data_IF_198750771347
#
_entry.id   IF_198750771347
#
_cell.length_a   1.000
_cell.length_b   1.000
_cell.length_c   1.000
_cell.angle_alpha   90.00
_cell.angle_beta   90.00
_cell.angle_gamma   90.00
#
_symmetry.space_group_name_H-M   'P 1'
#
loop_
_entity.id
_entity.type
_entity.pdbx_description
1 polymer ?
#
# COMPACT_ATOMS: atom_id res chain seq x y z
N UNK A 1 9.11 28.29 -22.91
CA UNK A 1 8.94 27.37 -23.94
C UNK A 1 7.62 26.27 -23.08
N UNK A 2 6.58 26.62 -23.47
CA UNK A 2 5.18 25.48 -23.15
C UNK A 2 5.85 24.19 -23.10
N UNK A 3 6.03 23.15 -22.61
CA UNK A 3 5.73 21.52 -22.20
C UNK A 3 4.27 21.31 -22.19
N UNK A 4 3.33 21.47 -23.35
CA UNK A 4 2.30 20.95 -23.20
C UNK A 4 2.59 19.89 -22.45
N UNK A 5 1.79 19.63 -21.41
CA UNK A 5 1.32 18.58 -20.81
C UNK A 5 0.06 17.53 -21.52
N UNK A 6 0.70 16.41 -22.06
CA UNK A 6 -0.49 15.58 -22.58
C UNK A 6 0.21 14.12 -22.06
N UNK A 7 0.11 13.92 -20.73
CA UNK A 7 0.03 13.06 -19.90
C UNK A 7 -0.32 12.74 -18.68
N UNK A 8 -1.43 13.06 -18.77
CA UNK A 8 -1.88 13.02 -17.32
C UNK A 8 -2.58 11.09 -17.07
N UNK A 9 -2.61 10.14 -17.83
CA UNK A 9 -2.59 9.23 -17.59
C UNK A 9 -1.56 8.45 -17.73
N UNK A 10 -2.32 7.25 -16.58
CA UNK A 10 -0.97 6.20 -15.33
C UNK A 10 -2.13 4.86 -15.82
N UNK A 11 -1.29 3.91 -16.47
CA UNK A 11 -1.60 2.62 -16.20
C UNK A 11 -0.78 1.63 -15.21
N UNK A 12 -1.82 1.36 -13.82
CA UNK A 12 -1.04 0.60 -12.76
C UNK A 12 -1.41 -0.86 -12.95
N UNK A 13 -0.33 -1.57 -13.31
CA UNK A 13 -1.07 -3.18 -13.08
C UNK A 13 -0.73 -3.73 -11.23
N UNK A 14 -1.55 -4.59 -10.93
CA UNK A 14 -1.63 -4.52 -9.53
C UNK A 14 -1.64 -6.37 -9.64
N UNK A 15 -0.85 -6.42 -8.47
CA UNK A 15 -1.00 -7.57 -7.73
C UNK A 15 -2.39 -8.62 -7.87
N UNK A 16 -2.23 -9.97 -7.88
CA UNK A 16 -3.66 -10.58 -7.83
C UNK A 16 -4.13 -10.78 -6.34
N UNK A 17 -3.17 -10.67 -5.34
CA UNK A 17 -3.38 -11.01 -4.26
C UNK A 17 -4.86 -10.69 -3.21
N UNK A 18 -4.89 -9.62 -3.77
CA UNK A 18 -6.39 -9.02 -3.33
C UNK A 18 -6.06 -7.86 -3.56
N UNK A 19 -7.17 -7.99 -4.85
CA UNK A 19 -8.17 -6.68 -5.75
C UNK A 19 -8.26 -5.58 -5.08
N UNK A 20 -9.32 -5.96 -4.47
CA UNK A 20 -9.98 -4.33 -3.64
C UNK A 20 -9.30 -3.95 -2.85
N UNK A 21 -8.01 -4.55 -2.17
CA UNK A 21 -6.92 -3.87 -1.02
C UNK A 21 -6.24 -3.34 -1.87
N UNK A 22 -5.82 -3.62 -3.10
CA UNK A 22 -4.81 -2.91 -4.09
C UNK A 22 -5.32 -1.85 -4.72
N UNK A 23 -6.95 -1.67 -5.16
CA UNK A 23 -7.76 -0.91 -5.34
C UNK A 23 -7.34 0.43 -4.51
N UNK A 24 -8.20 0.46 -3.24
CA UNK A 24 -8.38 1.32 -1.95
C UNK A 24 -6.52 1.60 -1.84
N UNK A 25 -5.89 0.57 -1.94
CA UNK A 25 -4.28 1.61 -1.84
C UNK A 25 -4.43 2.51 -2.28
N UNK A 26 -4.25 2.26 -3.98
CA UNK A 26 -3.80 3.41 -5.29
C UNK A 26 -4.95 4.83 -4.79
N UNK A 27 -6.03 4.32 -4.41
CA UNK A 27 -6.84 5.03 -3.77
C UNK A 27 -6.59 6.14 -2.98
N UNK A 28 -6.00 5.75 -1.59
CA UNK A 28 -5.10 6.09 -0.65
C UNK A 28 -4.31 7.50 -0.67
N UNK A 29 -3.12 6.32 -1.47
CA UNK A 29 -1.73 6.74 -1.80
C UNK A 29 -1.66 7.63 -2.81
N UNK A 30 -2.96 7.98 -3.67
CA UNK A 30 -3.30 9.04 -4.68
C UNK A 30 -3.55 9.98 -4.02
N UNK A 31 -4.66 10.07 -2.75
CA UNK A 31 -5.00 11.15 -2.29
C UNK A 31 -3.92 11.75 -1.26
N UNK A 32 -3.07 10.12 -0.61
CA UNK A 32 -1.70 11.05 -0.06
C UNK A 32 -1.37 12.33 -0.67
N UNK A 33 -0.90 11.93 -1.97
CA UNK A 33 -0.09 12.69 -2.77
C UNK A 33 -0.80 14.30 -3.75
N UNK A 34 -1.70 13.88 -3.46
CA UNK A 34 -3.00 15.39 -3.74
C UNK A 34 -2.85 15.01 -5.42
N UNK A 35 -2.75 13.80 -6.19
CA UNK A 35 -2.44 13.79 -7.11
C UNK A 35 -3.10 13.12 -8.61
N UNK A 36 -3.93 12.34 -8.14
CA UNK A 36 -4.93 11.32 -9.14
C UNK A 36 -6.10 11.36 -8.47
N UNK A 37 -6.43 10.73 -9.53
CA UNK A 37 -8.00 9.36 -9.40
C UNK A 37 -7.71 8.59 -9.98
N UNK A 38 -8.37 7.57 -10.05
CA UNK A 38 -8.88 6.26 -11.05
C UNK A 38 -10.10 6.70 -11.63
N UNK A 39 -9.72 6.17 -12.90
CA UNK A 39 -10.65 6.32 -14.20
C UNK A 39 -11.26 5.26 -14.22
N UNK A 40 -10.43 3.96 -14.70
CA UNK A 40 -11.16 2.87 -14.95
C UNK A 40 -10.04 1.85 -14.15
N UNK A 41 -10.97 0.59 -14.18
CA UNK A 41 -10.55 -0.55 -13.19
C UNK A 41 -11.20 -1.67 -13.55
N UNK A 42 -10.07 -2.84 -14.02
CA UNK A 42 -10.37 -4.06 -15.02
C UNK A 42 -9.53 -5.17 -13.80
N UNK A 43 -9.65 -6.22 -13.61
CA UNK A 43 -9.41 -6.96 -12.53
C UNK A 43 -7.95 -6.42 -11.91
N UNK A 44 -6.84 -6.82 -12.48
CA UNK A 44 -5.42 -6.78 -11.49
C UNK A 44 -5.39 -5.22 -12.41
N UNK A 45 -5.56 -4.49 -13.02
CA UNK A 45 -5.40 -3.21 -14.16
C UNK A 45 -6.00 -1.82 -13.71
N UNK A 46 -5.27 -0.78 -13.12
CA UNK A 46 -5.96 0.26 -12.95
C UNK A 46 -5.49 1.18 -14.13
N UNK A 47 -6.41 2.45 -14.41
CA UNK A 47 -6.15 3.48 -15.41
C UNK A 47 -6.37 4.95 -14.43
N UNK A 48 -5.84 5.41 -14.61
CA UNK A 48 -5.86 6.65 -13.57
C UNK A 48 -5.30 7.85 -14.45
N UNK A 49 -6.04 9.14 -13.68
CA UNK A 49 -5.54 10.19 -14.10
C UNK A 49 -4.38 11.01 -12.76
N UNK A 50 -3.53 11.23 -13.28
CA UNK A 50 -2.08 11.50 -11.95
C UNK A 50 -1.64 12.39 -12.42
N UNK A 51 -0.88 13.51 -11.70
CA UNK A 51 0.01 14.57 -12.27
C UNK A 51 1.18 14.91 -11.18
N UNK A 52 1.00 13.76 -10.46
CA UNK A 52 2.06 13.97 -9.51
C UNK A 52 3.55 13.22 -10.23
N UNK A 53 4.58 12.50 -9.38
CA UNK A 53 6.04 12.09 -9.92
C UNK A 53 5.21 10.73 -9.72
N UNK A 54 5.67 10.18 -10.61
CA UNK A 54 5.23 8.55 -10.54
C UNK A 54 6.52 7.64 -9.92
N UNK A 55 7.59 8.31 -9.66
CA UNK A 55 7.99 7.66 -8.67
C UNK A 55 8.14 7.58 -7.18
N UNK A 56 7.20 8.40 -6.97
CA UNK A 56 6.85 9.06 -5.53
C UNK A 56 5.75 8.06 -5.37
N UNK A 57 4.69 7.99 -6.32
CA UNK A 57 3.88 6.75 -6.53
C UNK A 57 4.06 5.55 -6.54
N UNK A 58 5.51 4.88 -6.86
CA UNK A 58 5.86 4.35 -7.15
C UNK A 58 6.51 3.29 -5.62
N UNK A 59 7.08 4.43 -4.74
CA UNK A 59 7.83 4.01 -3.56
C UNK A 59 6.86 4.23 -2.93
N UNK A 60 5.41 4.56 -2.87
CA UNK A 60 4.26 4.45 -1.92
C UNK A 60 3.50 3.05 -2.10
N UNK A 61 3.88 2.50 -3.16
CA UNK A 61 2.27 1.64 -3.37
C UNK A 61 3.53 -0.01 -2.91
N UNK A 62 2.47 -0.90 -2.37
CA UNK A 62 3.23 -2.32 -2.05
C UNK A 62 2.15 -3.78 -2.93
N UNK A 63 0.87 -3.19 -3.58
CA UNK A 63 -0.16 -4.03 -3.86
C UNK A 63 0.23 -4.53 -5.41
N UNK A 64 1.12 -3.35 -5.92
CA UNK A 64 1.41 -3.57 -7.37
C UNK A 64 2.52 -4.00 -7.83
N UNK A 65 2.92 -4.27 -9.39
CA UNK A 65 3.85 -4.33 -10.30
C UNK A 65 5.13 -3.52 -10.43
N UNK A 66 4.00 -2.18 -11.30
CA UNK A 66 4.67 -1.58 -12.09
C UNK A 66 3.02 -0.17 -12.14
N UNK A 67 4.36 0.75 -12.17
CA UNK A 67 3.37 2.07 -12.88
C UNK A 67 3.97 2.28 -14.47
N UNK A 68 3.18 2.74 -15.16
CA UNK A 68 3.39 2.98 -16.64
C UNK A 68 2.98 4.10 -16.82
N UNK A 69 3.17 5.19 -17.89
CA UNK A 69 2.46 6.39 -18.73
C UNK A 69 1.63 4.97 -19.41
N UNK A 70 0.28 5.67 -19.49
CA UNK A 70 -0.93 4.74 -20.09
C UNK A 70 -0.56 5.59 -21.81
N UNK A 71 -0.46 4.34 -22.44
CA UNK A 71 -0.71 4.79 -24.37
C UNK A 71 -1.94 4.37 -24.39
N UNK A 72 -2.58 3.52 -24.48
CA UNK A 72 -3.99 2.93 -24.73
C UNK A 72 -4.28 1.43 -24.55
N UNK A 73 -5.63 1.72 -24.17
CA UNK A 73 -6.59 0.29 -24.58
C UNK A 73 -6.80 -0.17 -25.90
N UNK A 74 -7.06 -1.64 -26.08
CA UNK A 74 -7.48 -2.66 -27.59
C UNK A 74 -8.47 -3.55 -26.96
N UNK A 75 -9.49 -3.79 -27.63
CA UNK A 75 -10.29 -5.26 -27.60
C UNK A 75 -9.49 -6.31 -27.61
N UNK A 76 -8.89 -6.23 -28.64
CA UNK A 76 -8.03 -7.26 -29.04
C UNK A 76 -6.40 -6.94 -29.43
N UNK A 77 -5.59 -7.95 -29.69
CA UNK A 77 -4.11 -8.10 -29.83
C UNK A 77 -3.82 -7.54 -31.34
N UNK A 78 -5.06 -7.86 -32.00
CA UNK A 78 -4.78 -7.38 -33.44
C UNK A 78 -4.83 -5.79 -33.55
N UNK A 79 -5.77 -5.62 -32.69
CA UNK A 79 -6.14 -4.05 -32.31
C UNK A 79 -5.03 -2.97 -31.77
N UNK A 80 -3.79 -3.58 -31.71
CA UNK A 80 -2.68 -3.20 -31.05
C UNK A 80 -2.28 -1.80 -32.16
N UNK A 81 -2.16 -0.94 -31.89
CA UNK A 81 -1.35 0.34 -32.57
C UNK A 81 -0.37 0.79 -31.96
N UNK A 82 0.84 0.71 -31.94
CA UNK A 82 2.13 1.46 -31.23
C UNK A 82 2.51 2.83 -31.83
N UNK A 83 2.06 3.62 -33.03
CA UNK A 83 2.28 5.33 -33.19
C UNK A 83 1.92 6.26 -32.01
N UNK A 84 1.13 6.01 -31.13
CA UNK A 84 1.28 6.61 -30.07
C UNK A 84 2.05 6.38 -28.35
N UNK A 85 3.06 5.56 -29.18
CA UNK A 85 4.07 5.01 -28.08
C UNK A 85 5.46 6.13 -27.76
N UNK A 86 5.32 6.60 -26.63
CA UNK A 86 6.19 7.88 -27.07
C UNK A 86 7.51 7.26 -26.34
N UNK A 87 8.93 7.30 -26.99
CA UNK A 87 10.00 6.89 -26.77
C UNK A 87 10.48 7.39 -24.90
N UNK A 88 10.88 7.16 -24.10
CA UNK A 88 11.47 7.07 -22.94
C UNK A 88 13.13 7.17 -23.12
N UNK A 89 13.53 6.95 -24.16
CA UNK A 89 15.06 6.58 -23.60
C UNK A 89 15.50 6.82 -25.26
N UNK A 90 16.98 5.69 -25.60
CA UNK A 90 17.41 5.68 -27.00
C UNK A 90 17.30 3.96 -27.71
N UNK A 91 16.85 3.42 -25.65
CA UNK A 91 16.88 1.67 -26.09
C UNK A 91 15.31 0.97 -25.54
N UNK A 92 15.10 0.07 -25.74
CA UNK A 92 13.68 -0.42 -25.47
C UNK A 92 13.55 -1.83 -25.21
N UNK A 93 12.68 -2.47 -24.81
CA UNK A 93 11.91 -3.76 -24.96
C UNK A 93 10.71 -3.68 -24.88
N UNK A 94 10.15 -4.95 -25.46
CA UNK A 94 8.63 -5.42 -25.32
C UNK A 94 8.62 -6.27 -24.10
N UNK A 95 7.26 -6.40 -23.02
CA UNK A 95 7.16 -7.34 -22.15
C UNK A 95 5.64 -7.25 -22.41
N UNK A 96 4.96 -8.45 -22.07
CA UNK A 96 3.72 -8.58 -22.03
C UNK A 96 3.62 -9.88 -21.22
N UNK A 97 2.26 -9.52 -20.44
CA UNK A 97 2.11 -10.42 -19.31
C UNK A 97 0.32 -10.74 -19.50
N UNK A 98 0.33 -11.67 -19.15
CA UNK A 98 -1.17 -12.17 -18.93
C UNK A 98 -1.61 -11.63 -17.65
N UNK A 99 -2.54 -11.36 -17.62
CA UNK A 99 -3.70 -10.73 -16.27
C UNK A 99 -4.61 -11.89 -15.91
N UNK A 100 -4.22 -12.58 -14.49
CA UNK A 100 -5.00 -14.12 -14.46
C UNK A 100 -5.31 -14.63 -15.74
N UNK A 101 -5.97 -15.28 -15.92
CA UNK A 101 -6.12 -16.74 -17.05
C UNK A 101 -6.92 -15.87 -18.27
N UNK A 102 -6.56 -14.75 -18.82
CA UNK A 102 -7.05 -14.07 -20.12
C UNK A 102 -6.06 -14.72 -20.74
N UNK A 103 -6.59 -14.79 -21.84
CA UNK A 103 -5.69 -14.77 -23.60
C UNK A 103 -4.65 -15.99 -23.31
N UNK A 104 -4.89 -16.37 -22.92
CA UNK A 104 -3.72 -17.94 -22.90
C UNK A 104 -3.57 -18.74 -24.46
N UNK A 105 -4.33 -18.03 -25.52
CA UNK A 105 -3.56 -18.67 -26.69
C UNK A 105 -2.70 -18.32 -27.45
N UNK A 106 -2.73 -17.04 -26.73
CA UNK A 106 -1.78 -15.69 -27.43
C UNK A 106 -0.31 -16.22 -26.88
N UNK A 107 0.90 -16.63 -28.38
CA UNK A 107 1.87 -16.62 -27.96
C UNK A 107 2.86 -15.25 -27.56
N UNK A 108 3.41 -14.71 -26.42
CA UNK A 108 3.88 -14.06 -25.76
C UNK A 108 4.94 -13.62 -26.28
N UNK A 109 6.06 -14.72 -26.96
CA UNK A 109 7.24 -14.32 -27.55
C UNK A 109 6.77 -14.03 -28.57
N UNK A 110 6.47 -14.57 -29.31
CA UNK A 110 5.52 -13.97 -30.84
C UNK A 110 5.31 -12.58 -31.24
N UNK A 111 4.28 -12.35 -30.21
CA UNK A 111 3.61 -11.27 -29.96
C UNK A 111 4.72 -9.94 -29.55
N UNK A 112 5.95 -10.19 -28.62
CA UNK A 112 6.66 -9.14 -28.42
C UNK A 112 7.34 -8.67 -29.28
N UNK A 113 7.68 -10.56 -29.82
CA UNK A 113 9.07 -10.09 -31.34
C UNK A 113 8.34 -9.29 -32.64
N UNK A 114 7.15 -9.31 -32.63
CA UNK A 114 6.18 -8.23 -33.84
C UNK A 114 5.73 -7.01 -33.01
N UNK A 115 5.43 -6.71 -32.57
CA UNK A 115 5.38 -5.67 -31.69
C UNK A 115 6.89 -4.92 -32.18
N UNK A 116 8.21 -5.75 -31.71
CA UNK A 116 9.27 -5.15 -31.35
C UNK A 116 9.84 -4.11 -32.70
N UNK A 117 9.21 -5.56 -33.56
CA UNK A 117 8.95 -4.23 -35.07
C UNK A 117 8.43 -3.31 -35.72
N UNK A 118 7.53 -2.80 -34.91
CA UNK A 118 7.00 -1.51 -35.11
C UNK A 118 7.16 -0.35 -34.39
N UNK A 119 8.22 -0.26 -33.50
CA UNK A 119 8.69 0.72 -32.71
C UNK A 119 10.09 0.97 -33.27
N UNK A 120 10.11 2.05 -34.06
CA UNK A 120 11.46 2.78 -34.07
C UNK A 120 12.77 2.97 -32.89
N UNK A 121 13.59 2.33 -32.99
CA UNK A 121 15.35 2.36 -31.59
C UNK A 121 15.79 1.38 -31.68
N UNK A 122 16.61 1.14 -30.58
CA UNK A 122 17.23 0.35 -30.21
C UNK A 122 16.64 -0.80 -29.45
N UNK A 123 16.82 -2.09 -29.44
CA UNK A 123 16.31 -3.05 -28.99
C UNK A 123 17.38 -3.84 -28.11
N UNK A 124 16.69 -3.52 -26.70
CA UNK A 124 17.82 -4.24 -25.65
C UNK A 124 16.82 -4.95 -24.46
N UNK A 125 16.89 -6.05 -24.55
CA UNK A 125 16.25 -7.07 -23.66
C UNK A 125 17.20 -7.20 -22.32
N UNK A 126 18.05 -7.17 -22.01
CA UNK A 126 18.78 -7.21 -20.45
C UNK A 126 18.89 -5.40 -20.19
N UNK A 127 19.15 -4.30 -20.39
CA UNK A 127 19.07 -3.17 -19.59
C UNK A 127 18.27 -1.80 -20.60
N UNK A 128 17.30 -2.15 -20.66
CA UNK A 128 16.92 -0.97 -21.93
C UNK A 128 16.47 0.36 -20.79
N UNK A 129 15.99 1.45 -21.40
CA UNK A 129 16.12 2.95 -20.50
C UNK A 129 14.73 3.23 -20.13
N UNK A 130 13.41 2.44 -21.84
CA UNK A 130 12.26 1.69 -20.95
C UNK A 130 11.64 0.44 -21.57
N UNK A 131 10.58 0.18 -20.88
CA UNK A 131 9.87 -0.56 -21.37
C UNK A 131 8.55 -0.25 -21.71
N UNK A 132 8.19 -0.93 -22.94
CA UNK A 132 6.46 -1.02 -23.45
C UNK A 132 6.15 -2.41 -22.49
N UNK A 133 4.85 -1.96 -21.80
CA UNK A 133 4.51 -2.95 -21.13
C UNK A 133 2.97 -3.34 -22.37
N UNK A 134 3.00 -4.32 -22.16
CA UNK A 134 1.13 -4.92 -22.32
C UNK A 134 0.74 -5.94 -21.91
N UNK A 135 -0.46 -5.66 -21.82
CA UNK A 135 -1.04 -6.40 -20.32
C UNK A 135 -2.86 -7.23 -20.94
N UNK A 136 -2.56 -8.25 -21.06
CA UNK A 136 -3.11 -9.31 -21.45
C UNK A 136 -4.23 -9.36 -20.52
N UNK A 137 -5.23 -8.99 -20.67
CA UNK A 137 -6.49 -8.48 -19.86
C UNK A 137 -7.86 -9.20 -20.62
N UNK A 138 -9.12 -8.75 -20.15
CA UNK A 138 -10.47 -9.05 -21.24
C UNK A 138 -10.15 -7.82 -21.95
N UNK A 139 -9.92 -6.44 -21.68
CA UNK A 139 -8.87 -6.09 -22.89
C UNK A 139 -7.28 -5.90 -22.85
N UNK A 140 -6.74 -5.46 -24.05
CA UNK A 140 -5.01 -5.07 -23.68
C UNK A 140 -5.32 -3.69 -23.71
N UNK A 141 -3.76 -3.38 -22.41
CA UNK A 141 -3.47 -2.47 -22.31
C UNK A 141 -1.95 -2.14 -22.30
N UNK A 142 -1.81 -1.03 -23.06
CA UNK A 142 -0.41 -0.69 -23.23
C UNK A 142 0.17 0.29 -22.37
N UNK A 143 1.48 0.42 -21.88
CA UNK A 143 1.93 1.88 -21.08
C UNK A 143 3.66 1.26 -21.46
N UNK A 144 3.78 2.79 -21.07
CA UNK A 144 5.15 3.23 -21.19
C UNK A 144 6.11 3.55 -20.02
N UNK A 145 7.41 2.64 -19.12
CA UNK A 145 7.62 2.44 -17.96
C UNK A 145 9.15 2.75 -17.89
N UNK A 146 9.82 3.56 -17.13
CA UNK A 146 10.88 3.20 -16.72
C UNK A 146 11.44 2.21 -16.08
N UNK A 147 12.67 1.49 -16.43
CA UNK A 147 12.71 -0.22 -15.20
C UNK A 147 13.01 0.42 -13.67
N UNK A 148 13.11 1.73 -13.31
CA UNK A 148 12.98 2.22 -12.05
C UNK A 148 10.87 2.25 -11.33
N UNK A 149 10.49 2.11 -12.63
CA UNK A 149 8.71 2.33 -11.99
C UNK A 149 8.37 1.22 -11.53
N UNK A 150 8.87 0.18 -11.59
CA UNK A 150 8.62 -1.01 -11.22
C UNK A 150 8.49 -1.63 -9.42
N UNK A 151 7.58 -1.84 -9.02
CA UNK A 151 7.63 -2.17 -7.33
C UNK A 151 9.08 -3.06 -6.92
N UNK A 152 9.64 -2.53 -5.98
CA UNK A 152 10.80 -3.01 -5.68
C UNK A 152 10.08 -3.92 -4.13
N UNK A 153 10.11 -4.87 -4.55
CA UNK A 153 9.46 -6.31 -3.88
C UNK A 153 10.85 -7.12 -2.81
N UNK A 154 11.65 -6.98 -3.63
CA UNK A 154 13.23 -7.20 -2.78
C UNK A 154 12.82 -6.65 -1.27
N UNK A 155 12.64 -5.13 -1.23
CA UNK A 155 12.68 -4.43 -0.09
C UNK A 155 11.94 -4.57 0.72
N UNK A 156 10.22 -5.45 0.46
CA UNK A 156 8.96 -5.76 1.23
C UNK A 156 9.69 -7.15 1.64
N UNK A 157 10.72 -8.16 1.30
CA UNK A 157 11.14 -9.24 1.63
C UNK A 157 12.04 -8.64 2.71
N UNK A 158 12.75 -8.26 2.48
CA UNK A 158 14.46 -7.62 3.40
C UNK A 158 13.64 -7.10 4.90
N UNK A 159 12.11 -6.14 4.84
CA UNK A 159 11.35 -6.07 6.09
C UNK A 159 10.68 -7.09 6.82
N UNK A 160 10.64 -8.33 6.33
CA UNK A 160 9.84 -8.96 7.06
C UNK A 160 10.34 -9.32 8.47
N UNK A 161 9.27 -9.91 9.18
CA UNK A 161 9.85 -10.12 10.87
C UNK A 161 11.24 -10.61 11.11
N UNK A 162 11.19 -11.96 10.05
CA UNK A 162 12.01 -12.49 10.76
C UNK A 162 13.86 -11.99 10.28
N UNK A 163 13.78 -10.88 9.25
CA UNK A 163 14.92 -10.44 9.05
C UNK A 163 15.38 -9.12 9.94
N UNK A 164 14.71 -8.31 10.70
CA UNK A 164 14.26 -7.79 11.63
C UNK A 164 15.20 -8.15 12.94
N UNK A 165 16.06 -6.99 13.68
CA UNK A 165 17.12 -7.04 15.19
C UNK A 165 16.30 -7.73 15.91
N UNK A 166 14.69 -7.46 15.99
CA UNK A 166 13.97 -7.93 16.87
C UNK A 166 12.73 -8.72 16.44
N UNK A 167 12.72 -9.68 16.75
CA UNK A 167 11.36 -10.85 15.98
C UNK A 167 10.12 -11.42 17.07
N UNK A 168 9.04 -11.35 16.26
CA UNK A 168 7.45 -12.04 16.83
C UNK A 168 6.94 -12.75 15.78
N UNK A 169 6.90 -13.97 15.88
CA UNK A 169 5.71 -14.69 14.93
C UNK A 169 4.59 -14.28 14.30
N UNK A 170 4.04 -13.40 15.57
CA UNK A 170 2.95 -12.81 14.97
C UNK A 170 2.79 -11.08 14.30
N UNK A 171 3.12 -11.05 12.97
CA UNK A 171 3.94 -10.11 12.68
C UNK A 171 2.79 -9.65 11.26
N UNK A 172 2.32 -8.38 10.81
CA UNK A 172 1.70 -8.46 9.28
C UNK A 172 2.64 -8.38 8.38
N UNK A 173 2.43 -8.75 7.37
CA UNK A 173 3.70 -9.18 5.80
C UNK A 173 3.62 -7.07 5.68
N UNK A 174 4.97 -6.73 5.66
CA UNK A 174 5.48 -5.11 5.33
C UNK A 174 4.35 -4.52 3.91
N UNK A 175 4.18 -5.78 2.93
CA UNK A 175 3.06 -4.66 1.63
C UNK A 175 1.81 -4.84 2.11
N UNK A 176 1.48 -5.59 3.76
CA UNK A 176 -0.21 -5.34 3.37
C UNK A 176 -0.24 -4.27 5.28
N UNK A 177 1.06 -3.78 5.49
CA UNK A 177 0.82 -2.94 6.50
C UNK A 177 1.10 -1.49 5.74
N UNK A 178 2.29 -1.66 4.63
CA UNK A 178 2.20 -0.40 3.82
C UNK A 178 1.01 -0.24 3.31
N UNK A 179 -0.09 -1.84 3.22
CA UNK A 179 -1.66 -1.07 1.95
C UNK A 179 -2.23 -0.46 3.85
N UNK A 180 -2.35 -1.25 4.48
CA UNK A 180 -2.70 -0.46 5.84
C UNK A 180 -2.61 0.99 6.10
N UNK A 181 -0.96 1.72 5.98
CA UNK A 181 -1.18 2.99 6.10
C UNK A 181 -1.35 3.58 4.37
N UNK A 182 -1.31 2.94 3.66
CA UNK A 182 -1.89 4.08 2.33
C UNK A 182 -3.60 3.81 2.78
N UNK A 183 -4.17 3.66 2.84
CA UNK A 183 -5.28 3.73 3.53
C UNK A 183 -5.44 4.81 3.88
N UNK A 184 -5.02 5.34 5.04
CA UNK A 184 -5.12 6.22 6.00
C UNK A 184 -5.09 7.70 5.35
N UNK A 185 -3.91 7.60 3.76
CA UNK A 185 -3.92 8.48 3.32
C UNK A 185 -2.97 9.50 3.55
N UNK A 186 -2.01 9.39 5.14
CA UNK A 186 -1.30 9.66 5.88
C UNK A 186 -0.35 10.71 4.54
N UNK A 187 0.31 11.65 4.85
CA UNK A 187 1.10 12.78 4.41
C UNK A 187 2.53 12.80 5.09
N UNK A 188 3.31 13.03 3.73
CA UNK A 188 4.74 13.27 4.67
C UNK A 188 4.85 14.23 5.45
N UNK A 189 5.37 13.92 6.83
CA UNK A 189 5.49 15.11 7.76
C UNK A 189 4.27 14.83 8.90
N UNK A 190 3.11 14.42 8.19
CA UNK A 190 1.74 14.42 9.38
C UNK A 190 2.11 13.14 10.28
N UNK A 191 1.36 13.13 11.37
CA UNK A 191 1.58 12.68 12.78
C UNK A 191 0.62 10.91 12.21
N UNK A 192 1.35 9.71 12.62
CA UNK A 192 0.70 8.85 12.60
C UNK A 192 0.83 7.63 13.98
N UNK A 193 -0.22 7.62 14.16
CA UNK A 193 0.18 6.46 15.59
C UNK A 193 -0.36 5.21 15.53
N UNK A 194 0.59 4.20 16.11
CA UNK A 194 -0.01 2.72 16.06
C UNK A 194 0.21 2.35 17.77
N UNK A 195 -1.28 2.31 18.45
CA UNK A 195 -1.38 1.93 19.95
C UNK A 195 -1.31 0.64 20.01
N UNK A 196 -0.89 -0.44 19.49
CA UNK A 196 -0.54 -1.66 19.65
C UNK A 196 1.01 -2.40 18.11
N UNK A 197 1.93 -1.26 18.78
CA UNK A 197 2.95 -1.30 17.64
C UNK A 197 3.37 -2.72 17.46
N UNK A 198 3.92 -3.48 18.50
CA UNK A 198 4.24 -4.24 18.38
C UNK A 198 5.76 -4.37 18.43
N UNK A 199 6.36 -5.03 17.15
CA UNK A 199 7.30 -5.35 16.40
C UNK A 199 7.52 -3.93 16.21
N UNK A 200 6.88 -2.75 15.60
CA UNK A 200 6.79 -1.69 14.76
C UNK A 200 6.65 -2.26 13.22
N UNK A 201 6.04 -3.42 13.10
CA UNK A 201 6.17 -2.99 11.47
C UNK A 201 5.05 -2.09 10.62
N UNK A 202 3.82 -2.35 11.01
CA UNK A 202 3.21 -0.75 10.58
C UNK A 202 3.96 0.46 11.01
N UNK A 203 4.71 0.86 12.10
CA UNK A 203 5.29 2.09 12.03
C UNK A 203 6.60 2.08 11.25
N UNK A 204 7.42 0.90 10.84
CA UNK A 204 8.72 1.18 9.71
C UNK A 204 7.97 0.98 8.35
N UNK A 205 6.77 0.70 7.84
CA UNK A 205 6.23 1.41 6.84
C UNK A 205 5.75 2.27 6.75
N UNK A 206 5.13 3.52 8.00
CA UNK A 206 4.76 4.58 8.16
C UNK A 206 6.49 5.62 8.02
N UNK A 207 7.19 5.13 8.61
CA UNK A 207 8.35 6.08 8.77
C UNK A 207 9.29 5.84 7.06
N UNK A 208 9.23 4.58 6.13
CA UNK A 208 9.49 4.78 5.16
C UNK A 208 8.91 5.77 4.31
N UNK A 209 7.86 6.02 4.39
CA UNK A 209 6.73 7.53 3.64
C UNK A 209 6.97 8.50 3.87
N UNK A 210 7.66 8.76 5.39
CA UNK A 210 8.18 10.00 6.23
C UNK A 210 7.26 10.51 6.90
N UNK A 211 5.95 9.85 6.76
CA UNK A 211 4.87 10.52 8.06
C UNK A 211 5.96 10.41 9.50
N UNK A 212 5.58 11.17 10.21
CA UNK A 212 5.84 11.11 11.74
C UNK A 212 5.31 9.89 12.59
N UNK A 213 6.66 9.51 13.26
CA UNK A 213 5.75 7.88 14.01
C UNK A 213 5.10 8.03 15.34
N UNK A 214 4.47 7.49 15.93
CA UNK A 214 4.55 7.02 17.06
C UNK A 214 3.83 6.00 17.50
N UNK A 215 4.33 5.16 18.12
CA UNK A 215 4.36 3.85 18.92
C UNK A 215 4.01 3.75 20.35
N UNK A 216 3.12 2.89 20.72
CA UNK A 216 2.42 2.52 21.92
C UNK A 216 2.65 1.31 22.39
N UNK A 217 3.14 0.31 23.08
CA UNK A 217 2.50 -0.65 23.32
C UNK A 217 2.79 -0.93 24.81
N UNK A 218 1.65 -2.17 25.55
CA UNK A 218 2.02 -2.59 26.85
C UNK A 218 2.82 -3.12 27.18
N UNK A 219 3.68 -3.77 26.58
CA UNK A 219 5.01 -4.95 26.61
C UNK A 219 6.36 -3.53 26.37
N UNK A 220 7.06 -3.22 27.59
CA UNK A 220 8.27 -2.43 27.28
C UNK A 220 9.28 -3.58 26.71
N UNK A 221 9.62 -4.63 26.19
CA UNK A 221 10.14 -5.53 25.77
C UNK A 221 10.01 -5.58 23.80
N UNK A 222 8.47 -4.98 23.80
CA UNK A 222 8.16 -4.76 22.02
C UNK A 222 8.20 -3.07 21.73
N UNK A 223 7.96 -2.64 23.26
CA UNK A 223 8.60 -1.29 22.62
C UNK A 223 10.43 -0.98 22.61
N UNK A 224 10.79 -1.60 23.16
CA UNK A 224 12.80 -1.60 22.95
C UNK A 224 12.37 -2.35 21.68
N UNK A 225 11.65 -3.71 21.16
CA UNK A 225 12.20 -3.75 20.05
C UNK A 225 11.80 -3.48 18.86
N UNK A 226 10.69 -2.49 18.80
CA UNK A 226 10.69 -1.13 17.87
C UNK A 226 11.40 -0.18 17.80
N UNK A 227 11.72 0.17 18.67
CA UNK A 227 12.97 1.06 18.59
C UNK A 227 14.35 0.42 17.96
N UNK A 228 14.73 -0.43 18.55
CA UNK A 228 15.90 -1.07 17.86
C UNK A 228 15.38 -1.50 16.45
N UNK A 229 14.15 -2.25 16.18
CA UNK A 229 14.04 -2.16 14.58
C UNK A 229 13.81 -0.99 13.65
N UNK A 230 13.18 -0.32 14.08
CA UNK A 230 12.98 1.38 13.74
C UNK A 230 14.63 1.88 13.24
N UNK A 231 14.97 1.73 14.43
CA UNK A 231 16.87 2.64 14.19
C UNK A 231 17.21 1.48 13.26
N UNK A 232 17.61 0.36 13.12
CA UNK A 232 18.01 -0.50 11.67
C UNK A 232 17.31 0.01 10.05
N UNK A 233 16.79 0.45 10.07
CA UNK A 233 16.04 0.87 9.29
C UNK A 233 16.29 2.48 8.91
N UNK A 234 17.00 3.06 9.82
CA UNK A 234 17.54 4.64 9.83
C UNK A 234 16.30 5.23 10.25
N UNK A 235 15.27 4.86 11.10
CA UNK A 235 14.06 5.50 11.15
C UNK A 235 14.31 6.08 12.81
N UNK A 236 13.20 7.18 12.81
CA UNK A 236 12.88 7.24 14.88
C UNK A 236 11.81 7.60 14.24
N UNK A 237 11.22 7.85 15.68
CA UNK A 237 9.70 7.80 16.02
C UNK A 237 9.51 8.56 17.52
N UNK A 238 8.50 8.48 18.66
CA UNK A 238 8.47 8.22 19.24
C UNK A 238 7.86 7.37 20.09
N UNK A 239 8.47 6.48 20.78
CA UNK A 239 7.69 4.98 20.74
C UNK A 239 8.12 4.90 22.85
N UNK A 240 6.89 4.73 23.25
CA UNK A 240 6.82 4.53 24.57
C UNK A 240 5.82 3.24 24.90
N UNK A 241 5.90 2.90 26.50
CA UNK A 241 5.17 2.08 26.70
C UNK A 241 3.26 2.52 27.40
N UNK A 242 2.49 1.68 27.12
CA UNK A 242 1.28 2.34 27.13
C UNK A 242 0.30 1.02 27.83
N UNK A 243 -0.35 1.42 28.72
CA UNK A 243 -1.85 0.93 28.54
C UNK A 243 -2.74 1.57 27.82
N UNK A 244 -3.62 1.32 27.03
CA UNK A 244 -4.29 1.82 26.25
C UNK A 244 -5.23 2.53 26.78
N UNK A 245 -5.58 2.16 27.97
CA UNK A 245 -6.30 3.34 28.92
C UNK A 245 -6.08 5.06 28.87
N UNK A 246 -4.88 4.88 28.80
CA UNK A 246 -3.63 5.94 29.38
C UNK A 246 -3.36 6.38 27.95
N UNK A 247 -3.40 5.96 26.94
CA UNK A 247 -3.11 6.69 25.59
C UNK A 247 -3.44 8.08 25.61
N UNK A 248 -4.25 8.68 25.66
CA UNK A 248 -4.92 10.36 25.52
C UNK A 248 -3.69 11.36 26.90
N UNK A 249 -3.77 10.64 27.82
CA UNK A 249 -2.56 11.25 29.06
C UNK A 249 -1.25 11.33 28.41
N UNK A 250 -0.89 10.37 28.02
CA UNK A 250 0.36 9.84 27.50
C UNK A 250 0.66 10.69 26.34
N UNK A 251 0.26 10.95 25.38
CA UNK A 251 0.17 11.42 24.65
C UNK A 251 0.26 13.24 24.62
N UNK A 252 -0.37 13.52 25.78
CA UNK A 252 -0.31 15.14 26.55
C UNK A 252 0.64 15.22 27.15
N UNK A 253 1.30 14.55 27.71
CA UNK A 253 3.05 14.66 28.58
C UNK A 253 3.91 14.87 27.37
N UNK A 254 4.07 14.25 26.06
CA UNK A 254 4.64 14.35 24.85
C UNK A 254 4.02 15.75 24.28
N UNK A 255 3.25 16.47 24.84
CA UNK A 255 3.13 17.83 23.78
C UNK A 255 2.02 17.77 22.66
N UNK A 256 1.81 16.56 22.71
CA UNK A 256 0.38 15.65 22.02
C UNK A 256 -1.05 15.89 22.03
N UNK A 257 -2.03 16.75 21.53
CA UNK A 257 -2.97 16.55 22.26
C UNK A 257 -3.68 15.55 21.00
N UNK A 258 -3.27 15.55 19.96
CA UNK A 258 -4.32 14.88 19.03
C UNK A 258 -3.02 13.88 17.85
N UNK A 259 -3.28 12.93 17.17
CA UNK A 259 -2.87 12.65 15.79
C UNK A 259 -3.79 12.87 14.82
N UNK A 260 -2.78 13.22 13.58
CA UNK A 260 -3.85 12.96 12.35
C UNK A 260 -4.34 11.52 11.86
N UNK A 261 -3.53 10.64 12.08
CA UNK A 261 -3.93 9.09 11.95
C UNK A 261 -3.71 8.12 12.60
N UNK A 262 -4.60 6.87 12.35
CA UNK A 262 -4.20 5.83 13.32
C UNK A 262 -3.99 4.62 12.42
N UNK A 263 -2.91 3.97 12.64
CA UNK A 263 -2.88 2.96 11.53
C UNK A 263 -2.52 1.50 12.28
N UNK A 264 -3.66 0.82 12.64
CA UNK A 264 -2.90 -0.72 13.79
C UNK A 264 -3.84 -1.76 13.21
N UNK A 265 -3.07 -2.50 13.88
CA UNK A 265 -3.34 -4.58 13.84
C UNK A 265 -4.08 -4.49 15.66
N UNK A 266 -5.10 -4.11 16.01
CA UNK A 266 -4.83 -4.54 17.23
C UNK A 266 -5.29 -6.10 17.50
N UNK A 267 -4.99 -6.57 19.15
CA UNK A 267 -5.05 -8.28 19.30
C UNK A 267 -6.19 -8.87 19.26
N UNK A 268 -6.40 -10.04 18.64
CA UNK A 268 -7.58 -11.26 18.01
C UNK A 268 -8.10 -11.83 19.47
N UNK A 269 -7.08 -11.92 20.84
CA UNK A 269 -7.38 -12.57 22.06
C UNK A 269 -7.28 -13.57 21.55
N UNK A 270 -6.56 -14.82 20.61
CA UNK A 270 -6.49 -15.98 20.88
C UNK A 270 -4.68 -16.20 21.01
N UNK A 271 -3.90 -15.44 20.34
CA UNK A 271 -2.43 -15.74 20.71
C UNK A 271 -1.80 -14.33 21.34
N UNK A 272 -2.59 -13.09 21.58
CA UNK A 272 -1.64 -12.27 21.80
C UNK A 272 -2.18 -11.43 23.88
N UNK A 273 -1.77 -11.24 24.14
CA UNK A 273 -1.54 -10.60 25.49
C UNK A 273 -2.96 -9.73 25.45
N UNK A 274 -3.74 -10.16 25.84
CA UNK A 274 -4.60 -9.17 26.54
C UNK A 274 -5.03 -8.85 28.38
N UNK A 275 -3.75 -9.21 28.71
CA UNK A 275 -3.44 -9.21 29.86
C UNK A 275 -4.97 -9.44 30.85
N UNK A 276 -5.57 -10.67 30.39
CA UNK A 276 -6.72 -11.41 30.78
C UNK A 276 -8.15 -11.04 30.43
N UNK A 277 -8.49 -9.32 29.99
CA UNK A 277 -9.51 -8.82 29.83
C UNK A 277 -10.22 -9.56 28.59
N UNK A 278 -11.56 -9.61 28.23
CA UNK A 278 -12.34 -9.62 27.33
C UNK A 278 -12.19 -8.51 25.88
N UNK A 279 -12.08 -9.72 24.68
CA UNK A 279 -10.87 -8.46 23.31
C UNK A 279 -11.74 -7.50 23.02
N UNK A 280 -13.77 -7.69 23.33
CA UNK A 280 -14.44 -7.01 23.16
C UNK A 280 -14.53 -5.25 23.78
N UNK A 281 -13.84 -5.75 25.42
CA UNK A 281 -13.96 -4.88 26.33
C UNK A 281 -13.02 -3.46 25.77
N UNK A 282 -11.71 -4.57 25.58
CA UNK A 282 -10.05 -3.96 25.11
C UNK A 282 -10.84 -3.11 23.91
N UNK A 283 -11.77 -3.62 23.04
CA UNK A 283 -11.37 -3.25 21.53
C UNK A 283 -12.76 -1.43 21.99
N UNK A 284 -13.44 -1.65 22.68
CA UNK A 284 -14.91 -0.37 23.33
C UNK A 284 -13.80 0.71 23.83
N UNK A 285 -13.05 0.03 25.00
CA UNK A 285 -12.21 0.95 25.59
C UNK A 285 -10.42 1.83 24.80
N UNK A 286 -10.35 1.17 23.54
CA UNK A 286 -9.63 1.55 22.94
C UNK A 286 -10.61 2.88 21.97
N UNK A 287 -11.39 2.21 21.61
CA UNK A 287 -12.28 3.48 20.66
C UNK A 287 -12.27 4.56 21.14
N UNK A 288 -12.81 4.31 22.42
CA UNK A 288 -13.15 5.62 23.26
C UNK A 288 -12.17 6.90 23.28
N UNK A 289 -10.79 5.14 23.68
CA UNK A 289 -9.81 6.34 23.56
C UNK A 289 -9.09 7.37 22.17
N UNK A 290 -9.41 6.62 21.21
CA UNK A 290 -9.39 6.79 19.91
C UNK A 290 -10.08 7.92 19.76
N UNK A 291 -11.12 8.12 20.36
CA UNK A 291 -12.75 9.25 19.73
C UNK A 291 -11.88 10.42 19.92
N UNK A 292 -11.37 10.35 21.17
CA UNK A 292 -10.04 11.56 21.88
C UNK A 292 -9.00 12.32 21.29
N UNK A 293 -8.12 11.49 20.33
CA UNK A 293 -7.36 12.12 19.76
C UNK A 293 -6.89 11.67 18.83
N UNK A 294 -8.04 10.98 17.92
CA UNK A 294 -7.98 11.10 16.62
C UNK A 294 -8.92 12.32 15.59
N UNK A 295 -8.10 12.98 14.73
CA UNK A 295 -8.43 13.95 14.48
C UNK A 295 -8.95 13.92 12.46
N UNK A 296 -8.43 13.10 12.11
CA UNK A 296 -9.04 12.38 10.72
C UNK A 296 -9.63 11.35 10.19
N UNK A 297 -8.51 9.99 10.14
CA UNK A 297 -8.39 9.02 9.64
C UNK A 297 -7.84 7.84 10.35
N UNK A 298 -8.59 6.71 10.84
CA UNK A 298 -7.99 5.39 11.19
C UNK A 298 -8.16 4.15 10.03
N UNK A 299 -7.14 3.68 9.78
CA UNK A 299 -6.98 2.51 9.19
C UNK A 299 -6.63 1.19 10.07
N UNK A 300 -7.77 0.52 9.98
CA UNK A 300 -7.61 -0.55 11.36
C UNK A 300 -7.95 -2.02 10.68
N UNK A 301 -7.11 -3.28 11.05
CA UNK A 301 -7.67 -4.76 10.74
C UNK A 301 -8.07 -4.87 11.86
N UNK A 302 -9.83 -5.30 11.79
CA UNK A 302 -10.17 -6.15 12.67
C UNK A 302 -10.53 -7.70 12.12
N UNK A 303 -10.77 -8.90 13.18
CA UNK A 303 -10.92 -10.25 13.09
C UNK A 303 -12.67 -10.72 12.05
N UNK A 304 -13.36 -9.40 12.86
CA UNK A 304 -15.32 -9.96 12.65
C UNK A 304 -15.80 -8.64 12.51
N UNK A 305 -17.20 -8.98 12.30
CA UNK A 305 -18.24 -8.15 12.29
C UNK A 305 -18.89 -7.79 13.58
N UNK A 306 -18.89 -8.43 14.72
CA UNK A 306 -18.93 -7.78 16.25
C UNK A 306 -17.43 -6.66 16.42
N UNK A 307 -16.65 -7.06 16.09
CA UNK A 307 -15.10 -5.62 16.10
C UNK A 307 -16.08 -4.84 15.28
N UNK A 308 -16.11 -4.71 14.43
CA UNK A 308 -16.62 -3.48 13.26
C UNK A 308 -17.85 -2.91 13.87
N UNK A 309 -19.11 -3.76 14.29
CA UNK A 309 -19.67 -2.91 15.38
C UNK A 309 -19.47 -2.19 16.21
N UNK A 310 -18.78 -2.60 17.34
CA UNK A 310 -18.13 -2.12 18.51
C UNK A 310 -17.42 -0.94 17.76
N UNK A 311 -16.53 -0.51 17.20
CA UNK A 311 -15.85 0.36 16.38
C UNK A 311 -16.92 1.93 15.53
N UNK A 312 -17.97 1.32 14.87
CA UNK A 312 -19.32 1.91 14.39
C UNK A 312 -19.74 2.30 15.33
N UNK A 313 -19.91 2.20 16.70
CA UNK A 313 -20.78 3.50 17.56
C UNK A 313 -19.56 4.38 18.07
N UNK A 314 -18.20 4.88 17.53
CA UNK A 314 -17.25 5.78 17.83
C UNK A 314 -17.10 6.61 16.50
N UNK A 315 -16.95 5.74 15.62
CA UNK A 315 -16.74 6.15 14.12
C UNK A 315 -17.47 6.07 13.15
N UNK A 316 -17.20 6.82 11.52
CA UNK A 316 -17.95 6.82 10.55
C UNK A 316 -16.98 5.27 10.23
N UNK A 317 -17.86 4.32 9.16
CA UNK A 317 -17.26 3.41 8.17
C UNK A 317 -17.51 3.41 7.02
N UNK A 318 -16.21 4.44 6.82
CA UNK A 318 -16.02 4.88 5.39
C UNK A 318 -15.16 3.30 4.28
N UNK A 319 -15.08 2.62 4.73
CA UNK A 319 -14.45 1.72 3.53
C UNK A 319 -14.30 0.04 4.23
N UNK A 320 -14.45 -1.15 4.12
CA UNK A 320 -14.34 -2.27 4.85
C UNK A 320 -13.71 -3.58 3.62
N UNK A 321 -13.06 -3.95 4.04
CA UNK A 321 -12.16 -4.80 2.71
C UNK A 321 -12.08 -6.08 3.47
N UNK A 322 -12.18 -6.90 2.79
CA UNK A 322 -12.00 -8.36 3.35
C UNK A 322 -10.84 -9.30 2.76
N UNK A 323 -9.45 -9.87 3.43
CA UNK A 323 -8.69 -10.27 2.89
C UNK A 323 -8.66 -11.48 3.68
N UNK A 324 -8.60 -13.13 2.69
CA UNK A 324 -8.49 -14.01 3.03
C UNK A 324 -7.25 -14.41 3.26
N UNK A 325 -6.59 -14.32 4.70
CA UNK A 325 -5.50 -15.04 4.70
C UNK A 325 -5.06 -16.77 4.88
N UNK A 326 -5.70 -17.53 5.40
CA UNK A 326 -5.92 -19.07 5.32
C UNK A 326 -7.33 -19.30 5.53
N UNK A 327 -7.81 -20.68 5.90
CA UNK A 327 -9.34 -20.99 5.77
C UNK A 327 -9.80 -20.63 7.02
N UNK A 328 -9.20 -20.55 8.26
CA UNK A 328 -9.75 -20.03 9.23
C UNK A 328 -9.48 -18.81 9.80
N UNK A 329 -9.13 -18.03 8.93
CA UNK A 329 -9.15 -15.98 9.26
C UNK A 329 -9.02 -15.54 7.79
N UNK A 330 -9.61 -14.54 8.09
CA UNK A 330 -10.28 -13.31 7.56
C UNK A 330 -9.99 -12.19 8.03
N UNK A 331 -9.07 -11.47 7.52
CA UNK A 331 -8.79 -9.76 8.15
C UNK A 331 -9.87 -8.69 7.81
N UNK A 332 -10.37 -8.18 8.32
CA UNK A 332 -11.22 -6.97 7.85
C UNK A 332 -10.28 -5.91 8.02
N UNK A 333 -9.98 -5.31 6.47
CA UNK A 333 -8.95 -4.10 6.43
C UNK A 333 -10.42 -2.90 6.54
N UNK A 334 -10.71 -1.96 7.53
CA UNK A 334 -11.26 -0.97 7.69
C UNK A 334 -10.68 0.23 7.91
N UNK A 335 -11.40 1.22 6.90
CA UNK A 335 -11.40 2.55 7.15
C UNK A 335 -12.10 3.44 7.66
N UNK A 336 -12.11 4.33 8.97
CA UNK A 336 -12.96 5.24 9.81
C UNK A 336 -12.55 6.48 9.60
N UNK A 337 -13.94 7.53 9.64
CA UNK A 337 -13.20 8.59 9.65
C UNK A 337 -13.41 9.27 11.51
N UNK A 338 -12.95 10.38 11.88
CA UNK A 338 -13.16 10.51 13.28
C UNK A 338 -14.29 11.30 13.11
#
# INVERSE_FOLDING_TARGET
MQYGFMHNHILIELSGESQSLARAEIEGAMNALDSGKILDYEDCVAIAEYSGDIQELVNRLALAHSVSIYSQSAQDVKDIDLSNVKPLGNSFRIRARRIMEYRKEVDISGLERSLGKLIKGKVNLTNPDYEVRVLLGKRVHIGVLKPTWKIDRTSYELRKAQNRPFFSPITLHPKFARALVNLTSVRKGEWILDPFCGTGGILLECGLIGAKIIGSDVSLQMVDGTKKNLSHFGLNGIIFESEIGEISDNLEKIGLSKVDYIATDPPYGRAATTLGENIYQLYERSFYQFKKILSRKMAIILPNDESISICKRFFQLERRIQVKVHRSLTRHFCVFSA
#
